data_IF_474904276711
#
_entry.id   IF_474904276711
#
_cell.length_a   1.000
_cell.length_b   1.000
_cell.length_c   1.000
_cell.angle_alpha   90.00
_cell.angle_beta   90.00
_cell.angle_gamma   90.00
#
_symmetry.space_group_name_H-M   'P 1'
#
loop_
_entity.id
_entity.type
_entity.pdbx_description
1 polymer ?
#
# COMPACT_ATOMS: atom_id res chain seq x y z
N UNK A 1 -2.68 2.04 42.77
CA UNK A 1 -1.46 1.44 41.78
C UNK A 1 -0.52 2.25 42.46
N UNK A 2 1.21 1.63 42.60
CA UNK A 2 2.20 2.30 42.84
C UNK A 2 2.89 2.21 41.57
N UNK A 3 1.95 2.41 40.60
CA UNK A 3 2.53 2.97 38.96
C UNK A 3 3.02 4.84 39.46
N UNK A 4 4.24 4.83 38.81
CA UNK A 4 4.51 6.26 38.58
C UNK A 4 4.45 6.64 37.24
N UNK A 5 3.89 8.21 37.76
CA UNK A 5 3.75 8.59 36.37
C UNK A 5 5.20 9.21 35.75
N UNK A 6 5.30 8.85 34.67
CA UNK A 6 6.80 9.12 33.71
C UNK A 6 6.61 10.06 32.41
N UNK A 7 7.61 10.91 32.39
CA UNK A 7 7.12 11.79 30.90
C UNK A 7 6.36 10.77 29.38
N UNK A 8 5.73 11.93 28.83
CA UNK A 8 5.77 10.75 27.70
C UNK A 8 6.85 11.10 26.74
N UNK A 9 6.74 10.06 26.31
CA UNK A 9 8.01 9.44 25.04
C UNK A 9 8.16 10.81 24.20
N UNK A 10 8.88 11.30 23.91
CA UNK A 10 9.43 11.73 22.57
C UNK A 10 9.82 11.46 21.49
N UNK A 11 8.91 11.51 20.43
CA UNK A 11 8.32 11.03 19.15
C UNK A 11 8.89 12.00 18.16
N UNK A 12 10.16 11.49 17.69
CA UNK A 12 10.75 12.16 16.77
C UNK A 12 10.58 11.27 15.95
N UNK A 13 9.77 12.18 14.82
CA UNK A 13 9.50 11.68 13.13
C UNK A 13 10.65 11.83 11.91
N UNK A 14 11.67 10.77 11.55
CA UNK A 14 12.36 10.97 10.90
C UNK A 14 11.83 11.24 9.22
N UNK A 15 12.98 12.54 8.96
CA UNK A 15 13.05 12.77 7.62
C UNK A 15 13.12 11.63 6.82
N UNK A 16 12.33 12.01 5.76
CA UNK A 16 12.06 10.92 4.40
C UNK A 16 13.31 10.94 3.92
N UNK A 17 14.06 9.69 3.46
CA UNK A 17 15.29 9.87 2.53
C UNK A 17 14.58 10.10 0.84
N UNK A 18 14.75 11.13 0.65
CA UNK A 18 14.90 11.51 -0.81
C UNK A 18 15.43 11.14 -2.14
N UNK A 19 16.54 10.68 -1.82
CA UNK A 19 17.61 10.21 -2.69
C UNK A 19 17.10 8.79 -3.54
N UNK A 20 17.54 8.60 -4.76
CA UNK A 20 16.89 7.25 -5.63
C UNK A 20 18.46 6.35 -5.23
N UNK A 21 18.00 5.30 -4.41
CA UNK A 21 19.15 4.46 -4.31
C UNK A 21 18.68 3.20 -4.55
N UNK A 22 19.91 2.31 -5.16
CA UNK A 22 19.90 0.86 -5.64
C UNK A 22 20.26 -0.26 -4.75
N UNK A 23 20.21 -1.26 -3.92
CA UNK A 23 20.65 -2.03 -3.28
C UNK A 23 20.77 -3.41 -3.44
N UNK A 24 21.71 -3.40 -4.45
CA UNK A 24 22.39 -5.18 -4.68
C UNK A 24 22.81 -5.72 -3.55
N UNK A 25 22.07 -7.14 -3.35
CA UNK A 25 22.78 -8.11 -2.34
C UNK A 25 22.99 -9.41 -3.11
N UNK A 26 23.88 -9.69 -3.61
CA UNK A 26 24.11 -11.09 -4.76
C UNK A 26 23.94 -12.42 -3.72
N UNK A 27 22.96 -13.45 -4.61
CA UNK A 27 22.71 -14.69 -3.63
C UNK A 27 23.32 -15.54 -4.87
N UNK A 28 24.60 -15.68 -5.29
CA UNK A 28 25.07 -16.90 -6.47
C UNK A 28 23.69 -18.29 -6.27
N UNK A 29 23.59 -18.71 -7.79
CA UNK A 29 22.95 -19.50 -7.46
C UNK A 29 21.17 -20.10 -6.91
N UNK A 30 20.76 -18.78 -6.54
CA UNK A 30 19.80 -18.40 -6.36
C UNK A 30 18.33 -18.98 -7.61
N UNK A 31 17.38 -19.71 -7.63
CA UNK A 31 16.51 -19.40 -8.75
C UNK A 31 15.63 -18.31 -8.66
N UNK A 32 15.97 -17.59 -7.54
CA UNK A 32 14.74 -16.54 -7.32
C UNK A 32 15.27 -15.53 -6.75
N UNK A 33 15.26 -13.79 -7.23
CA UNK A 33 15.20 -12.88 -6.93
C UNK A 33 14.35 -12.15 -5.86
N UNK A 34 14.60 -11.55 -5.11
CA UNK A 34 13.29 -10.90 -4.67
C UNK A 34 13.54 -9.44 -4.57
N UNK A 35 12.81 -8.88 -5.21
CA UNK A 35 12.54 -7.43 -5.74
C UNK A 35 11.62 -6.39 -5.07
N UNK A 36 12.29 -5.09 -4.09
CA UNK A 36 11.57 -4.62 -3.42
C UNK A 36 11.76 -3.32 -3.60
N UNK A 37 10.69 -2.80 -4.40
CA UNK A 37 10.93 -1.21 -4.85
C UNK A 37 10.13 -0.49 -3.79
N UNK A 38 10.48 1.10 -3.49
CA UNK A 38 9.35 1.70 -2.46
C UNK A 38 10.01 3.22 -2.52
N UNK A 39 9.11 3.74 -1.63
CA UNK A 39 9.18 5.22 -1.98
C UNK A 39 8.45 6.32 -0.67
N UNK A 40 9.00 6.74 0.39
CA UNK A 40 8.21 7.52 0.93
C UNK A 40 6.72 8.38 0.33
N UNK A 41 5.68 8.36 1.34
CA UNK A 41 4.52 8.49 0.99
C UNK A 41 3.80 9.02 2.19
N UNK A 42 2.72 10.02 1.86
CA UNK A 42 1.55 10.60 2.53
C UNK A 42 1.25 9.72 3.92
N UNK A 43 1.39 9.95 4.87
CA UNK A 43 0.63 9.26 5.89
C UNK A 43 -0.64 9.41 6.29
N UNK A 44 -1.10 8.71 6.95
CA UNK A 44 -3.27 8.67 6.93
C UNK A 44 -3.71 9.93 7.60
N UNK A 45 -2.87 10.53 7.84
CA UNK A 45 -3.55 12.07 8.52
C UNK A 45 -3.69 13.11 7.49
N UNK A 46 -3.16 13.32 6.19
CA UNK A 46 -3.44 13.50 5.51
C UNK A 46 -5.03 13.36 3.94
N UNK A 47 -5.23 14.24 3.58
CA UNK A 47 -7.12 14.20 3.41
C UNK A 47 -6.68 12.93 2.34
N UNK A 48 -5.47 12.96 1.26
CA UNK A 48 -5.25 12.12 -0.03
C UNK A 48 -5.09 10.63 0.56
N UNK A 49 -5.19 10.24 1.22
CA UNK A 49 -4.48 9.11 2.26
C UNK A 49 -5.78 7.87 1.66
N UNK A 50 -7.07 8.14 2.08
CA UNK A 50 -8.31 7.51 1.34
C UNK A 50 -7.81 6.86 -0.46
N UNK A 51 -7.54 7.95 -0.91
CA UNK A 51 -7.02 8.09 -2.49
C UNK A 51 -5.85 7.06 -3.09
N UNK A 52 -4.96 7.45 -2.08
CA UNK A 52 -3.53 6.56 -2.34
C UNK A 52 -3.84 4.88 -1.47
N UNK A 53 -5.14 5.18 -0.72
CA UNK A 53 -5.06 3.63 -0.59
C UNK A 53 -5.66 2.69 -1.99
N UNK A 54 -6.79 3.62 -2.80
CA UNK A 54 -7.38 3.01 -3.75
C UNK A 54 -6.21 2.55 -4.71
N UNK A 55 -5.76 3.50 -5.06
CA UNK A 55 -4.36 4.05 -6.33
C UNK A 55 -3.47 2.14 -6.18
N UNK A 56 -3.36 2.33 -4.89
CA UNK A 56 -2.26 1.36 -4.25
C UNK A 56 -3.18 -0.12 -4.63
N UNK A 57 -4.71 -0.12 -4.50
CA UNK A 57 -4.66 -1.32 -4.29
C UNK A 57 -5.23 -1.27 -5.77
N UNK A 58 -5.75 -1.00 -6.51
CA UNK A 58 -5.60 -0.59 -8.14
C UNK A 58 -4.12 -1.07 -8.83
N UNK A 59 -3.29 -0.88 -8.03
CA UNK A 59 -1.82 -1.08 -8.92
C UNK A 59 -1.15 -1.97 -8.94
N UNK A 60 -0.99 -2.51 -7.02
CA UNK A 60 -0.47 -3.83 -7.04
C UNK A 60 -1.00 -4.34 -5.41
N UNK A 61 -1.80 -3.89 -5.17
CA UNK A 61 -2.64 -3.77 -3.50
C UNK A 61 -3.58 -4.76 -3.67
N UNK A 62 -4.09 -5.31 -4.69
CA UNK A 62 -4.81 -6.50 -4.93
C UNK A 62 -4.70 -7.53 -5.94
N UNK A 63 -5.36 -8.75 -5.52
CA UNK A 63 -5.39 -10.02 -6.47
C UNK A 63 -5.63 -9.04 -8.17
N UNK A 64 -6.47 -8.60 -8.15
CA UNK A 64 -6.61 -8.05 -9.92
C UNK A 64 -6.59 -6.55 -10.31
N UNK A 65 -5.07 -6.92 -9.36
CA UNK A 65 -4.61 -5.21 -9.51
C UNK A 65 -3.56 -5.46 -11.22
N UNK A 66 -2.86 -4.13 -11.73
CA UNK A 66 -2.28 -4.27 -12.76
C UNK A 66 -1.15 -5.24 -12.65
N UNK A 67 -0.18 -4.92 -11.63
CA UNK A 67 0.64 -5.39 -11.79
C UNK A 67 1.18 -7.06 -11.63
N UNK A 68 -0.19 -7.27 -10.72
CA UNK A 68 -0.48 -8.75 -10.75
C UNK A 68 -0.90 -9.27 -11.78
N UNK A 69 -1.84 -8.49 -12.67
CA UNK A 69 -1.91 -8.75 -13.93
C UNK A 69 -1.16 -8.91 -15.22
N UNK A 70 0.06 -8.28 -15.08
CA UNK A 70 1.21 -8.50 -15.77
C UNK A 70 2.00 -9.28 -15.59
N UNK A 71 2.71 -8.93 -14.47
CA UNK A 71 3.78 -9.90 -14.20
C UNK A 71 3.39 -11.42 -13.82
N UNK A 72 2.54 -11.43 -12.99
CA UNK A 72 1.65 -12.74 -12.61
C UNK A 72 0.90 -13.40 -13.48
N UNK A 73 -0.06 -12.94 -13.96
CA UNK A 73 -1.20 -13.58 -15.16
C UNK A 73 -0.70 -13.29 -16.21
N UNK A 74 0.02 -12.71 -16.73
CA UNK A 74 0.15 -12.66 -18.64
C UNK A 74 1.64 -13.20 -18.74
N UNK A 75 2.65 -12.84 -17.89
CA UNK A 75 3.92 -13.47 -18.11
C UNK A 75 4.09 -14.40 -17.59
N UNK A 76 3.79 -14.45 -16.19
CA UNK A 76 4.22 -15.47 -15.31
C UNK A 76 5.62 -15.93 -14.36
N UNK A 77 6.37 -14.50 -14.39
CA UNK A 77 7.62 -14.13 -14.12
C UNK A 77 7.29 -14.68 -12.27
N UNK A 78 6.20 -14.25 -11.90
CA UNK A 78 5.95 -14.62 -10.46
C UNK A 78 4.95 -14.81 -10.22
N UNK A 79 4.62 -15.85 -8.68
CA UNK A 79 3.48 -16.41 -8.20
C UNK A 79 2.97 -15.25 -7.24
N UNK A 80 3.40 -14.57 -6.54
CA UNK A 80 2.72 -13.72 -5.73
C UNK A 80 3.07 -12.36 -5.39
N UNK A 81 3.27 -11.21 -6.39
CA UNK A 81 3.44 -9.86 -6.28
C UNK A 81 2.57 -9.23 -5.51
N UNK A 82 2.94 -7.90 -4.51
CA UNK A 82 1.99 -7.62 -3.73
C UNK A 82 2.66 -5.70 -3.74
N UNK A 83 1.51 -4.74 -3.51
CA UNK A 83 2.13 -3.12 -3.05
C UNK A 83 1.32 -3.18 -1.79
N UNK A 84 1.97 -2.45 -1.00
CA UNK A 84 1.08 -1.68 0.15
C UNK A 84 1.48 -1.01 0.98
N UNK A 85 0.91 0.38 1.53
CA UNK A 85 1.29 1.24 2.30
C UNK A 85 1.34 1.11 3.44
N UNK A 86 2.71 0.68 3.86
CA UNK A 86 2.93 0.62 5.53
C UNK A 86 3.04 1.87 6.25
N UNK A 87 2.47 1.98 7.56
CA UNK A 87 2.02 3.02 8.07
C UNK A 87 2.74 3.13 9.39
N UNK A 88 3.42 4.18 9.73
CA UNK A 88 3.61 4.40 11.01
C UNK A 88 3.38 6.07 11.37
N UNK A 89 3.50 6.37 12.73
CA UNK A 89 3.02 7.82 13.35
C UNK A 89 3.79 8.69 12.40
N UNK A 90 3.02 9.54 11.46
CA UNK A 90 3.70 10.47 11.03
C UNK A 90 4.39 10.30 10.13
N UNK A 91 4.10 9.04 9.66
CA UNK A 91 5.75 8.37 8.87
C UNK A 91 4.46 7.32 7.43
N UNK A 92 5.00 7.21 6.22
CA UNK A 92 4.55 5.83 5.40
C UNK A 92 5.28 6.22 4.67
N UNK A 93 5.26 4.52 4.17
CA UNK A 93 6.30 4.28 2.80
C UNK A 93 5.01 3.31 1.70
N UNK A 94 5.24 3.24 0.75
CA UNK A 94 4.69 2.56 -0.28
C UNK A 94 5.46 1.61 -0.27
N UNK A 95 5.33 0.30 -0.77
CA UNK A 95 6.50 -0.36 -1.29
C UNK A 95 5.43 -1.62 -2.20
N UNK A 96 5.91 -2.21 -3.48
CA UNK A 96 5.60 -3.10 -4.46
C UNK A 96 7.15 -4.44 -3.91
N UNK A 97 6.84 -5.48 -4.14
CA UNK A 97 7.27 -6.67 -3.41
C UNK A 97 7.25 -7.57 -4.19
N UNK A 98 8.19 -8.28 -5.02
CA UNK A 98 7.65 -9.53 -5.93
C UNK A 98 9.01 -10.58 -5.73
N UNK A 99 8.74 -12.01 -5.61
CA UNK A 99 10.13 -12.76 -5.62
C UNK A 99 10.05 -13.60 -7.41
N UNK A 100 10.83 -13.16 -8.24
CA UNK A 100 10.21 -13.29 -9.74
C UNK A 100 12.15 -14.20 -9.71
N UNK A 101 11.43 -15.27 -10.78
CA UNK A 101 12.35 -16.22 -11.53
C UNK A 101 13.84 -15.53 -11.83
N UNK A 102 14.67 -15.02 -11.48
CA UNK A 102 16.20 -15.02 -11.30
C UNK A 102 16.32 -14.44 -12.69
N UNK A 103 16.35 -15.29 -13.95
CA UNK A 103 16.33 -15.12 -15.15
C UNK A 103 15.32 -13.75 -15.71
N UNK A 104 14.32 -13.28 -15.14
CA UNK A 104 13.46 -12.43 -15.38
C UNK A 104 13.48 -11.23 -14.72
N UNK A 105 14.22 -11.09 -13.54
CA UNK A 105 14.67 -9.89 -12.61
C UNK A 105 14.45 -8.50 -13.26
N UNK A 106 15.54 -8.28 -14.42
CA UNK A 106 15.50 -6.99 -15.42
C UNK A 106 14.38 -6.38 -16.00
N UNK A 107 13.05 -7.82 -16.48
CA UNK A 107 12.56 -7.77 -17.80
C UNK A 107 10.99 -7.51 -16.41
N UNK A 108 11.07 -8.28 -14.81
CA UNK A 108 9.81 -8.14 -13.90
C UNK A 108 10.06 -6.38 -13.67
N UNK A 109 11.07 -5.71 -13.28
CA UNK A 109 11.37 -4.12 -12.80
C UNK A 109 10.86 -3.19 -13.95
N UNK A 110 11.22 -3.60 -15.05
CA UNK A 110 10.91 -2.91 -16.25
C UNK A 110 8.95 -3.01 -16.48
N UNK A 111 8.39 -4.13 -16.08
CA UNK A 111 7.22 -3.99 -15.77
C UNK A 111 6.02 -3.56 -14.85
N UNK A 112 6.87 -3.75 -13.91
CA UNK A 112 6.52 -2.90 -12.19
C UNK A 112 6.57 -1.38 -12.75
N UNK A 113 7.74 -1.28 -13.31
CA UNK A 113 7.71 0.84 -13.73
C UNK A 113 7.08 0.75 -14.92
N UNK A 114 6.68 0.31 -15.77
CA UNK A 114 5.60 0.53 -16.73
C UNK A 114 4.38 0.57 -16.45
N UNK A 115 3.93 -0.33 -15.27
CA UNK A 115 2.62 -0.12 -14.81
C UNK A 115 2.61 1.13 -13.69
N UNK A 116 3.72 1.34 -13.72
CA UNK A 116 3.64 2.69 -12.29
C UNK A 116 3.43 4.08 -13.20
N UNK A 117 4.20 3.61 -14.74
CA UNK A 117 4.11 4.79 -15.18
C UNK A 117 2.64 5.04 -15.92
N UNK A 118 2.25 4.11 -16.28
CA UNK A 118 0.83 3.69 -17.11
C UNK A 118 -0.07 3.86 -16.62
N UNK A 119 -0.16 4.26 -15.11
CA UNK A 119 -1.01 4.66 -13.71
C UNK A 119 -1.55 6.13 -14.10
N UNK A 120 0.01 6.97 -14.34
CA UNK A 120 0.14 8.10 -14.46
C UNK A 120 -0.34 8.83 -15.97
N UNK A 121 -0.61 8.06 -16.70
CA UNK A 121 -0.70 8.48 -18.10
C UNK A 121 -2.17 8.10 -18.67
N UNK A 122 -2.40 6.76 -18.27
CA UNK A 122 -3.71 6.11 -18.30
C UNK A 122 -4.23 6.20 -17.44
N UNK A 123 -5.87 7.19 -16.89
CA UNK A 123 -6.47 6.82 -15.43
C UNK A 123 -7.47 5.55 -15.75
N UNK A 124 -7.56 4.81 -14.51
CA UNK A 124 -8.43 3.76 -14.77
C UNK A 124 -9.99 3.98 -15.45
N UNK A 125 -10.36 3.10 -15.82
CA UNK A 125 -11.76 3.03 -16.45
C UNK A 125 -12.54 3.27 -15.67
N UNK A 126 -14.21 3.73 -15.22
CA UNK A 126 -15.12 3.69 -14.53
C UNK A 126 -15.24 2.41 -13.67
N UNK A 127 -15.61 1.14 -14.54
CA UNK A 127 -15.39 0.17 -14.23
C UNK A 127 -14.61 -0.62 -13.33
N UNK A 128 -13.21 -0.64 -13.57
CA UNK A 128 -11.66 -0.86 -12.89
C UNK A 128 -11.48 -0.17 -11.70
N UNK A 129 -11.46 1.28 -11.82
CA UNK A 129 -12.13 1.99 -10.21
C UNK A 129 -13.21 1.17 -9.56
N UNK A 130 -14.63 1.15 -10.09
CA UNK A 130 -15.91 0.64 -9.27
C UNK A 130 -15.71 -0.82 -8.57
N UNK A 131 -14.56 -1.75 -9.46
CA UNK A 131 -14.44 -3.02 -8.75
C UNK A 131 -13.64 -2.88 -7.69
N UNK A 132 -12.50 -1.70 -7.36
CA UNK A 132 -11.51 -2.03 -6.37
C UNK A 132 -12.33 -1.12 -5.53
N UNK A 133 -13.19 -0.05 -5.79
CA UNK A 133 -13.65 0.58 -4.69
C UNK A 133 -14.55 -0.71 -4.18
N UNK A 134 -15.74 -1.43 -4.42
CA UNK A 134 -16.10 -2.53 -4.05
C UNK A 134 -15.06 -2.84 -3.34
N UNK A 135 -14.02 -3.79 -3.49
CA UNK A 135 -13.85 -4.77 -2.95
C UNK A 135 -13.20 -4.00 -2.02
N UNK A 136 -12.32 -2.75 -1.83
CA UNK A 136 -11.56 -1.94 -0.69
C UNK A 136 -13.06 -2.12 0.56
N UNK A 137 -14.42 -1.60 0.00
CA UNK A 137 -15.32 -0.98 0.77
C UNK A 137 -15.85 -2.76 1.78
N UNK A 138 -15.68 -4.04 0.95
CA UNK A 138 -16.02 -4.98 1.26
C UNK A 138 -14.86 -5.36 2.31
N UNK A 139 -13.57 -5.48 1.98
CA UNK A 139 -12.58 -5.62 3.52
C UNK A 139 -12.72 -4.79 4.52
N UNK A 140 -12.88 -3.63 4.36
CA UNK A 140 -13.04 -2.92 5.65
C UNK A 140 -14.31 -2.87 6.29
N UNK A 141 -15.62 -4.33 6.14
CA UNK A 141 -16.65 -4.26 6.79
C UNK A 141 -16.16 -5.90 7.13
N UNK A 142 -15.35 -6.56 6.57
CA UNK A 142 -14.77 -8.04 7.04
C UNK A 142 -13.80 -7.36 8.24
N UNK A 143 -12.81 -6.35 7.88
CA UNK A 143 -11.93 -5.97 9.15
C UNK A 143 -13.02 -5.18 10.54
N UNK A 144 -14.15 -4.76 10.41
CA UNK A 144 -15.16 -4.40 11.00
C UNK A 144 -16.03 -5.33 12.07
N UNK A 145 -15.65 -6.45 11.39
CA UNK A 145 -17.08 -7.08 11.86
C UNK A 145 -16.57 -8.40 13.45
N UNK A 146 -14.83 -7.98 13.88
CA UNK A 146 -14.61 -8.72 14.80
C UNK A 146 -14.01 -7.53 16.12
N UNK A 147 -14.42 -7.74 17.16
CA UNK A 147 -14.11 -6.90 18.66
C UNK A 147 -12.68 -6.71 18.04
N UNK A 148 -11.78 -7.91 17.85
CA UNK A 148 -10.23 -7.34 17.51
C UNK A 148 -10.03 -6.23 16.08
N UNK A 149 -10.42 -6.23 15.26
CA UNK A 149 -10.97 -5.64 14.28
C UNK A 149 -11.16 -4.17 14.60
N UNK A 150 -12.29 -4.05 15.53
CA UNK A 150 -12.69 -2.93 16.04
C UNK A 150 -11.71 -2.29 16.75
N UNK A 151 -11.23 -3.38 17.77
CA UNK A 151 -9.98 -2.11 18.93
C UNK A 151 -8.97 -1.85 17.45
N UNK A 152 -8.44 -2.52 16.72
CA UNK A 152 -7.19 -2.25 15.79
C UNK A 152 -7.88 -1.03 15.05
N UNK A 153 -9.23 -0.44 14.91
CA UNK A 153 -9.41 0.62 13.94
C UNK A 153 -9.03 1.87 15.38
N UNK A 154 -9.93 1.11 16.42
CA UNK A 154 -10.03 2.80 17.41
C UNK A 154 -8.44 3.23 17.32
N UNK A 155 -7.60 1.73 17.45
CA UNK A 155 -5.86 1.99 18.01
C UNK A 155 -5.58 2.97 16.61
N UNK A 156 -5.40 2.75 15.86
CA UNK A 156 -5.27 3.03 14.19
C UNK A 156 -6.18 4.68 14.26
N UNK A 157 -6.75 4.84 15.02
CA UNK A 157 -7.78 6.56 14.33
C UNK A 157 -6.88 7.14 15.35
N UNK A 158 -6.74 6.93 16.80
CA UNK A 158 -6.13 7.40 17.81
C UNK A 158 -4.17 7.68 17.56
N UNK A 159 -3.58 6.58 16.73
CA UNK A 159 -2.90 6.66 16.47
C UNK A 159 -2.24 7.89 15.25
N UNK A 160 -2.64 8.35 14.30
CA UNK A 160 -2.96 9.10 13.15
C UNK A 160 -3.78 10.06 13.63
N UNK A 161 -4.04 10.40 15.08
CA UNK A 161 -5.32 11.71 15.19
C UNK A 161 -6.59 11.78 14.09
N UNK A 162 -7.16 10.61 14.08
CA UNK A 162 -8.23 10.66 12.71
C UNK A 162 -9.14 11.20 13.13
N UNK A 163 -10.33 11.53 12.97
CA UNK A 163 -11.07 12.51 13.16
C UNK A 163 -12.66 11.29 13.82
N UNK A 164 -12.82 12.00 14.63
CA UNK A 164 -14.15 10.68 15.35
C UNK A 164 -15.25 9.94 14.56
N UNK A 165 -15.58 10.83 13.12
CA UNK A 165 -16.41 9.93 12.67
C UNK A 165 -15.38 9.65 11.23
N UNK A 166 -14.40 9.31 11.31
CA UNK A 166 -13.84 8.64 10.25
C UNK A 166 -14.31 7.60 9.85
N UNK A 167 -14.38 6.23 10.80
CA UNK A 167 -15.09 4.93 10.06
C UNK A 167 -16.15 4.92 9.96
N UNK A 168 -16.97 6.13 9.66
CA UNK A 168 -18.67 5.92 9.58
C UNK A 168 -18.42 6.96 8.42
N UNK A 169 -17.67 7.74 7.86
CA UNK A 169 -17.10 7.96 6.32
C UNK A 169 -16.18 7.31 5.57
N UNK A 170 -15.53 6.83 6.02
CA UNK A 170 -14.38 5.92 5.27
C UNK A 170 -14.63 5.38 3.99
N UNK A 171 -16.26 4.14 4.17
CA UNK A 171 -16.54 4.16 2.87
C UNK A 171 -17.21 4.89 2.13
N UNK A 172 -17.66 6.01 2.37
CA UNK A 172 -18.19 7.10 1.08
C UNK A 172 -17.00 7.52 0.73
N UNK A 173 -15.93 7.89 1.18
CA UNK A 173 -14.47 8.80 1.04
C UNK A 173 -13.71 8.07 0.02
N UNK A 174 -14.00 6.45 -0.08
CA UNK A 174 -13.53 5.26 -0.84
C UNK A 174 -14.05 5.67 -2.86
N UNK A 175 -15.54 5.94 -2.42
CA UNK A 175 -16.44 5.79 -3.53
C UNK A 175 -16.11 7.60 -3.89
N UNK A 176 -15.98 7.75 -3.28
CA UNK A 176 -15.66 9.94 -3.84
C UNK A 176 -14.46 9.72 -4.53
N UNK A 177 -13.53 8.98 -4.56
CA UNK A 177 -12.29 8.93 -5.42
C UNK A 177 -12.40 8.39 -7.05
N UNK A 178 -11.88 9.38 -8.02
CA UNK A 178 -12.29 9.48 -9.24
C UNK A 178 -11.34 9.03 -10.15
N UNK A 179 -11.51 9.02 -11.09
CA UNK A 179 -9.75 8.00 -11.84
C UNK A 179 -9.11 9.50 -12.44
N UNK A 180 -9.24 10.55 -11.69
CA UNK A 180 -8.50 12.07 -12.35
C UNK A 180 -7.88 12.59 -10.86
#
# INVERSE_FOLDING_TARGET
>A
SDWKEGSPPITNVPQPVTGRAVHIVDRPGAPQSTIAVGLPTIDPSQDDFVALQVTNALLGGSFASRITANIREDKGYTYSPFSQVSTRYRDAIWMEMADVTTAVTGASLDEIFYEVERLQDEPPSEEELRAIQNYLAGIFVLQNSSRGGIVGQLAYMRLHDLPDDYLETYVDRIYDVTPE
#
